data_IF_313065829302
#
_entry.id   IF_313065829302
#
_cell.length_a   1.000
_cell.length_b   1.000
_cell.length_c   1.000
_cell.angle_alpha   90.00
_cell.angle_beta   90.00
_cell.angle_gamma   90.00
#
_symmetry.space_group_name_H-M   'P 1'
#
loop_
_entity.id
_entity.type
_entity.pdbx_description
1 polymer ?
#
# COMPACT_ATOMS: atom_id res chain seq x y z
N UNK A 1 -6.47 -57.92 15.12
CA UNK A 1 -6.92 -56.63 14.33
C UNK A 1 -7.43 -55.31 15.07
N UNK A 2 -7.09 -55.03 16.59
CA UNK A 2 -7.88 -53.93 16.90
C UNK A 2 -6.23 -52.69 17.37
N UNK A 3 -5.05 -53.29 17.04
CA UNK A 3 -3.67 -52.65 16.55
C UNK A 3 -3.62 -52.08 15.24
N UNK A 4 -4.24 -53.07 14.18
CA UNK A 4 -4.56 -52.55 12.85
C UNK A 4 -5.35 -51.80 12.28
N UNK A 5 -6.67 -51.49 12.61
CA UNK A 5 -7.29 -50.30 12.89
C UNK A 5 -6.80 -48.85 13.35
N UNK A 6 -5.99 -49.09 14.55
CA UNK A 6 -5.30 -48.03 15.08
C UNK A 6 -4.12 -47.32 14.30
N UNK A 7 -3.48 -48.57 13.57
CA UNK A 7 -2.41 -47.70 12.22
C UNK A 7 -3.23 -47.36 11.47
N UNK A 8 -4.06 -47.68 10.88
CA UNK A 8 -4.77 -47.38 9.61
C UNK A 8 -5.31 -45.94 9.93
N UNK A 9 -5.85 -45.79 11.08
CA UNK A 9 -6.47 -44.41 11.23
C UNK A 9 -5.40 -43.70 11.91
N UNK A 10 -4.93 -43.78 12.71
CA UNK A 10 -3.15 -43.03 12.13
C UNK A 10 -2.24 -42.60 11.10
N UNK A 11 -2.62 -43.57 10.26
CA UNK A 11 -2.14 -43.35 9.08
C UNK A 11 -2.75 -42.79 8.10
N UNK A 12 -4.23 -42.52 8.56
CA UNK A 12 -5.06 -41.60 7.91
C UNK A 12 -5.35 -39.96 8.16
N UNK A 13 -4.87 -40.17 9.72
CA UNK A 13 -4.81 -38.91 9.94
C UNK A 13 -3.69 -38.03 9.68
N UNK A 14 -2.25 -38.72 9.14
CA UNK A 14 -1.06 -37.91 8.73
C UNK A 14 -1.57 -37.75 7.29
N UNK A 15 -2.46 -37.71 6.77
CA UNK A 15 -2.92 -37.37 5.03
C UNK A 15 -3.04 -36.44 4.69
N UNK A 16 -2.88 -35.52 5.90
CA UNK A 16 -3.53 -33.73 5.62
C UNK A 16 -2.85 -32.86 4.61
N UNK A 17 -1.66 -33.88 4.30
CA UNK A 17 -0.69 -33.13 3.25
C UNK A 17 -0.32 -33.37 2.11
N UNK A 18 -0.74 -32.24 1.18
CA UNK A 18 -0.93 -32.33 -0.29
C UNK A 18 0.79 -33.23 -0.76
N UNK A 19 0.38 -34.72 -0.78
CA UNK A 19 1.17 -35.57 -1.45
C UNK A 19 1.48 -35.34 -3.48
N UNK A 20 2.33 -35.25 -3.64
CA UNK A 20 2.27 -35.16 -5.39
C UNK A 20 3.34 -36.37 -5.86
N UNK A 21 3.18 -37.40 -6.97
CA UNK A 21 4.14 -38.13 -7.58
C UNK A 21 5.16 -36.69 -7.52
N UNK A 22 6.13 -37.77 -7.82
CA UNK A 22 7.72 -37.27 -8.48
C UNK A 22 7.00 -36.02 -9.35
N UNK A 23 7.68 -34.84 -9.22
CA UNK A 23 7.37 -33.60 -10.19
C UNK A 23 8.69 -32.76 -10.41
N UNK A 24 8.36 -31.52 -10.67
CA UNK A 24 9.40 -30.69 -11.33
C UNK A 24 9.99 -30.01 -9.74
N UNK A 25 9.36 -30.37 -8.46
CA UNK A 25 9.76 -29.75 -7.53
C UNK A 25 10.84 -30.67 -6.62
N UNK A 26 10.16 -31.94 -6.50
CA UNK A 26 11.25 -33.13 -6.34
C UNK A 26 11.79 -34.07 -7.56
N UNK A 27 12.45 -33.54 -8.65
CA UNK A 27 12.67 -34.59 -9.80
C UNK A 27 13.27 -35.65 -9.49
N UNK A 28 14.41 -35.76 -8.60
CA UNK A 28 14.90 -37.08 -8.31
C UNK A 28 14.09 -38.28 -7.59
N UNK A 29 14.14 -39.34 -7.92
CA UNK A 29 13.59 -40.54 -6.61
C UNK A 29 14.39 -41.48 -6.69
N UNK A 30 14.55 -41.80 -5.51
CA UNK A 30 15.40 -43.08 -4.75
C UNK A 30 14.26 -44.40 -4.30
N UNK A 31 14.27 -45.58 -5.30
CA UNK A 31 13.26 -46.26 -4.34
C UNK A 31 14.64 -47.75 -4.15
N UNK A 32 13.96 -48.31 -2.87
CA UNK A 32 14.66 -49.92 -2.46
C UNK A 32 13.76 -50.49 -1.82
N UNK A 33 14.03 -51.86 -2.12
CA UNK A 33 13.20 -52.80 -1.39
C UNK A 33 13.68 -54.29 -1.88
N UNK A 34 12.29 -55.68 -1.94
CA UNK A 34 12.39 -56.76 -2.27
C UNK A 34 12.07 -56.82 -3.87
N UNK A 35 12.80 -57.84 -4.06
CA UNK A 35 11.74 -58.35 -5.98
C UNK A 35 11.64 -59.52 -5.78
N UNK A 36 10.66 -59.92 -6.11
CA UNK A 36 10.30 -61.64 -6.57
C UNK A 36 10.45 -61.78 -7.96
N UNK A 37 11.00 -63.22 -8.48
CA UNK A 37 10.96 -63.12 -10.00
C UNK A 37 10.10 -64.40 -10.22
N UNK A 38 9.12 -64.60 -10.55
CA UNK A 38 8.47 -65.53 -11.10
C UNK A 38 8.52 -66.50 -12.58
N UNK A 39 9.50 -67.55 -12.82
CA UNK A 39 9.68 -67.78 -13.62
C UNK A 39 8.47 -68.71 -14.74
N UNK A 40 7.51 -68.84 -13.88
CA UNK A 40 5.75 -69.28 -14.68
C UNK A 40 5.88 -68.90 -16.08
N UNK A 41 6.33 -67.70 -16.24
CA UNK A 41 5.65 -67.32 -17.99
C UNK A 41 6.99 -67.85 -18.58
N UNK A 42 7.83 -68.22 -18.67
CA UNK A 42 8.68 -69.32 -19.36
C UNK A 42 8.31 -70.65 -19.70
N UNK A 43 7.09 -71.61 -19.45
CA UNK A 43 7.07 -72.33 -19.30
C UNK A 43 5.95 -72.74 -20.99
N UNK A 44 6.74 -73.20 -22.10
CA UNK A 44 6.52 -73.14 -22.90
C UNK A 44 5.15 -73.30 -23.95
N UNK A 45 4.93 -73.61 -24.97
CA UNK A 45 4.67 -73.70 -26.26
C UNK A 45 3.09 -74.17 -26.07
N UNK A 46 1.73 -72.91 -26.63
CA UNK A 46 0.92 -73.26 -26.46
C UNK A 46 -0.70 -72.22 -26.71
N UNK A 47 -1.63 -72.40 -27.57
CA UNK A 47 -2.66 -71.06 -28.01
C UNK A 47 -2.95 -70.21 -26.81
N UNK A 48 -2.78 -70.36 -25.83
CA UNK A 48 -3.76 -69.52 -24.78
C UNK A 48 -2.32 -68.62 -23.33
N UNK A 49 -1.72 -68.01 -24.20
CA UNK A 49 -0.64 -67.54 -23.47
C UNK A 49 -1.34 -66.63 -21.98
N UNK A 50 -2.93 -65.85 -22.34
CA UNK A 50 -3.33 -65.20 -21.03
C UNK A 50 -3.54 -66.00 -20.11
N UNK A 51 -4.29 -67.42 -20.20
CA UNK A 51 -4.37 -68.45 -19.39
C UNK A 51 -2.98 -68.55 -18.49
N UNK A 52 -2.48 -69.07 -18.93
CA UNK A 52 -0.80 -69.90 -18.50
C UNK A 52 -0.37 -68.86 -17.74
N UNK A 53 -0.16 -67.55 -18.41
CA UNK A 53 0.50 -66.39 -17.52
C UNK A 53 -0.39 -65.68 -16.41
N UNK A 54 -1.91 -65.13 -16.31
CA UNK A 54 -2.66 -65.13 -15.63
C UNK A 54 -3.71 -66.33 -14.83
N UNK A 55 -3.91 -67.43 -14.87
CA UNK A 55 -4.67 -68.23 -14.35
C UNK A 55 -3.88 -68.52 -12.94
N UNK A 56 -2.62 -68.23 -12.66
CA UNK A 56 -2.26 -67.86 -10.82
C UNK A 56 -1.14 -66.49 -10.82
N UNK A 57 -1.63 -65.50 -10.88
CA UNK A 57 -0.95 -64.42 -11.20
C UNK A 57 0.03 -64.50 -9.63
N UNK A 58 -0.55 -64.49 -8.53
CA UNK A 58 -0.52 -64.47 -6.97
C UNK A 58 0.18 -66.06 -6.49
N UNK A 59 0.16 -67.16 -7.04
CA UNK A 59 1.08 -67.78 -6.33
C UNK A 59 2.35 -67.86 -6.10
N UNK A 60 2.25 -67.33 -5.00
CA UNK A 60 3.67 -66.41 -4.10
C UNK A 60 4.45 -67.52 -3.65
N UNK A 61 3.64 -68.60 -3.38
CA UNK A 61 4.64 -70.08 -2.28
C UNK A 61 5.34 -70.49 -3.32
N UNK A 62 4.51 -71.16 -4.85
CA UNK A 62 4.78 -71.90 -5.62
C UNK A 62 5.27 -71.23 -6.81
N UNK A 63 5.43 -70.49 -6.91
CA UNK A 63 6.24 -69.93 -8.14
C UNK A 63 7.07 -68.82 -8.41
N UNK A 64 6.98 -68.20 -7.09
CA UNK A 64 7.68 -66.52 -6.89
C UNK A 64 9.18 -67.18 -5.97
N UNK A 65 10.41 -66.49 -6.58
CA UNK A 65 11.39 -66.60 -5.91
C UNK A 65 11.56 -64.97 -5.48
N UNK A 66 11.86 -65.29 -4.16
CA UNK A 66 11.41 -63.77 -3.18
C UNK A 66 12.88 -63.89 -2.40
N UNK A 67 14.08 -62.52 -2.75
CA UNK A 67 15.37 -62.73 -1.61
C UNK A 67 14.55 -61.59 -0.52
N UNK A 68 14.34 -61.81 0.95
CA UNK A 68 14.15 -61.04 1.81
C UNK A 68 14.63 -60.09 1.82
N UNK A 69 15.63 -60.12 1.63
CA UNK A 69 16.81 -58.62 1.46
C UNK A 69 16.41 -57.29 1.07
N UNK A 70 17.04 -56.38 0.75
CA UNK A 70 17.13 -55.46 -0.22
C UNK A 70 17.75 -55.79 -1.22
N UNK A 71 17.26 -56.52 -2.40
CA UNK A 71 17.74 -56.76 -3.51
C UNK A 71 16.90 -56.29 -4.71
N UNK A 72 16.37 -54.90 -4.59
CA UNK A 72 15.85 -53.82 -5.69
C UNK A 72 16.17 -52.39 -5.36
N UNK A 73 17.32 -51.75 -6.31
CA UNK A 73 17.26 -50.24 -6.25
C UNK A 73 16.93 -49.69 -7.75
N UNK A 74 16.38 -48.50 -7.22
CA UNK A 74 16.56 -47.67 -8.69
C UNK A 74 16.51 -46.38 -8.63
N UNK A 75 16.63 -45.31 -9.34
CA UNK A 75 17.27 -44.14 -9.20
C UNK A 75 15.99 -43.65 -10.27
N UNK A 76 15.45 -42.31 -10.23
CA UNK A 76 14.43 -41.88 -11.62
C UNK A 76 14.56 -40.37 -11.06
N UNK A 77 14.59 -39.67 -12.09
CA UNK A 77 14.48 -38.40 -12.55
C UNK A 77 13.17 -38.31 -13.22
N UNK A 78 12.25 -36.97 -13.07
CA UNK A 78 11.35 -36.81 -13.66
C UNK A 78 11.59 -35.78 -15.00
N UNK A 79 11.03 -36.21 -15.87
CA UNK A 79 11.57 -35.50 -17.08
C UNK A 79 10.35 -34.85 -18.04
N UNK A 80 9.12 -34.33 -17.08
CA UNK A 80 8.16 -33.68 -17.30
C UNK A 80 6.71 -34.17 -17.88
N UNK A 81 5.41 -33.59 -17.81
CA UNK A 81 4.31 -34.39 -18.25
C UNK A 81 3.77 -35.38 -17.67
N UNK A 82 4.28 -36.03 -16.44
CA UNK A 82 4.22 -37.28 -15.52
C UNK A 82 4.50 -38.05 -15.89
N UNK A 83 5.63 -38.18 -16.90
CA UNK A 83 6.83 -38.94 -17.37
C UNK A 83 8.18 -38.89 -16.23
N UNK A 84 8.03 -40.15 -15.64
CA UNK A 84 9.73 -40.70 -15.29
C UNK A 84 11.00 -41.10 -16.05
N UNK A 85 11.68 -41.16 -16.17
CA UNK A 85 13.13 -42.01 -16.35
C UNK A 85 13.67 -42.76 -15.43
N UNK A 86 13.84 -43.73 -15.40
CA UNK A 86 14.46 -44.50 -13.85
C UNK A 86 15.57 -45.40 -14.57
N UNK A 87 16.43 -46.31 -13.63
CA UNK A 87 17.57 -46.88 -13.97
C UNK A 87 17.46 -47.88 -12.45
N UNK A 88 17.11 -49.36 -12.81
CA UNK A 88 17.03 -49.97 -11.48
C UNK A 88 18.22 -51.32 -11.87
N UNK A 89 18.41 -51.65 -10.96
CA UNK A 89 19.54 -53.09 -10.22
C UNK A 89 18.60 -53.41 -9.50
N UNK A 90 18.52 -54.96 -9.78
CA UNK A 90 18.18 -56.41 -9.12
C UNK A 90 18.74 -57.18 -9.08
N UNK A 91 18.21 -57.98 -8.07
CA UNK A 91 19.30 -59.04 -7.27
C UNK A 91 18.60 -60.25 -6.64
N UNK A 92 18.65 -61.31 -6.95
CA UNK A 92 17.87 -62.67 -6.80
C UNK A 92 18.64 -63.89 -7.16
N UNK A 93 17.56 -65.02 -6.60
CA UNK A 93 18.30 -66.60 -6.19
C UNK A 93 16.93 -67.03 -6.50
N UNK A 94 17.40 -67.91 -7.61
CA UNK A 94 16.07 -68.52 -8.83
C UNK A 94 16.33 -70.14 -7.74
N UNK A 95 15.28 -70.49 -7.01
CA UNK A 95 15.27 -71.85 -6.17
C UNK A 95 14.44 -72.48 -7.15
N UNK A 96 13.32 -71.82 -7.52
CA UNK A 96 11.87 -72.50 -8.35
C UNK A 96 12.06 -71.82 -9.69
N UNK A 97 12.27 -73.00 -10.46
CA UNK A 97 12.38 -72.93 -11.80
C UNK A 97 10.49 -74.04 -12.03
N UNK A 98 9.88 -72.84 -12.82
CA UNK A 98 8.51 -74.02 -13.41
C UNK A 98 8.15 -73.56 -14.73
N UNK A 99 8.39 -74.99 -15.40
CA UNK A 99 8.09 -74.78 -16.81
C UNK A 99 6.53 -75.87 -17.06
N UNK A 100 6.30 -75.65 -18.37
CA UNK A 100 4.88 -76.48 -18.28
C UNK A 100 5.38 -78.17 -19.01
N UNK A 101 5.20 -79.05 -18.67
CA UNK A 101 6.09 -80.59 -19.05
C UNK A 101 4.57 -81.23 -18.73
N UNK A 102 3.58 -81.78 -18.98
CA UNK A 102 2.64 -82.39 -18.82
C UNK A 102 2.88 -84.05 -18.65
N UNK A 103 3.66 -84.20 -19.56
CA UNK A 103 4.04 -85.77 -19.57
C UNK A 103 4.84 -86.06 -18.54
N UNK A 104 5.81 -84.93 -17.84
CA UNK A 104 6.86 -85.56 -17.02
C UNK A 104 6.40 -85.53 -15.63
N UNK A 105 7.28 -86.54 -14.87
CA UNK A 105 7.23 -87.09 -13.42
C UNK A 105 7.01 -86.09 -12.57
N UNK A 106 5.81 -85.60 -11.17
CA UNK A 106 5.67 -85.14 -10.52
C UNK A 106 5.19 -83.53 -11.13
N UNK A 107 4.68 -83.56 -12.39
CA UNK A 107 3.64 -82.40 -13.21
C UNK A 107 2.62 -82.14 -11.71
N UNK A 108 2.14 -81.16 -11.72
CA UNK A 108 0.58 -80.61 -10.83
C UNK A 108 -0.42 -81.04 -11.96
N UNK A 109 -1.53 -80.70 -11.53
CA UNK A 109 -2.86 -80.99 -12.10
C UNK A 109 -3.08 -80.46 -13.38
N UNK A 110 -2.45 -79.44 -13.46
CA UNK A 110 -2.12 -78.04 -14.76
C UNK A 110 -1.01 -78.90 -15.86
N UNK A 111 -0.05 -79.86 -15.31
CA UNK A 111 0.85 -80.15 -16.09
C UNK A 111 2.45 -79.06 -15.97
N UNK A 112 2.09 -78.21 -14.94
CA UNK A 112 3.91 -77.61 -14.47
C UNK A 112 4.64 -78.54 -13.46
N UNK A 113 5.51 -78.52 -14.06
CA UNK A 113 6.87 -79.03 -12.99
C UNK A 113 7.46 -77.78 -12.03
N UNK A 114 7.97 -77.63 -11.34
CA UNK A 114 8.72 -77.08 -10.27
C UNK A 114 10.24 -77.69 -9.75
N UNK A 115 11.28 -76.85 -10.27
CA UNK A 115 12.17 -77.88 -10.45
C UNK A 115 13.09 -76.74 -9.87
N UNK A 116 14.24 -77.02 -8.54
CA UNK A 116 15.15 -76.38 -8.42
C UNK A 116 16.62 -76.57 -9.81
N UNK A 117 16.94 -75.25 -10.33
CA UNK A 117 17.80 -75.14 -11.07
C UNK A 117 19.43 -75.32 -10.59
N UNK A 118 19.78 -75.03 -9.34
CA UNK A 118 20.53 -75.23 -8.72
C UNK A 118 21.00 -74.01 -7.90
N UNK A 119 19.62 -73.42 -7.62
CA UNK A 119 20.22 -72.02 -7.13
C UNK A 119 20.90 -71.28 -7.51
N UNK A 120 20.37 -70.75 -9.14
CA UNK A 120 20.92 -69.65 -9.76
C UNK A 120 20.75 -68.16 -9.65
N UNK A 121 22.10 -67.61 -9.68
CA UNK A 121 22.32 -66.02 -9.38
C UNK A 121 21.13 -65.63 -10.74
N UNK A 122 20.38 -64.30 -10.50
CA UNK A 122 20.09 -63.36 -11.05
C UNK A 122 20.42 -62.05 -10.93
N UNK A 123 20.66 -61.45 -12.08
CA UNK A 123 20.72 -60.06 -11.84
C UNK A 123 19.90 -59.64 -13.60
N UNK A 124 19.95 -58.11 -12.72
CA UNK A 124 18.85 -57.11 -13.98
C UNK A 124 19.40 -56.02 -13.75
N UNK A 125 19.71 -55.60 -14.75
CA UNK A 125 19.89 -53.61 -14.86
C UNK A 125 18.50 -53.49 -16.00
N UNK A 126 18.29 -52.45 -15.85
CA UNK A 126 16.71 -52.20 -16.27
C UNK A 126 16.69 -50.24 -16.60
N UNK A 127 16.23 -49.92 -17.47
CA UNK A 127 16.16 -48.23 -18.37
C UNK A 127 14.78 -48.28 -18.30
N UNK A 128 13.95 -47.51 -17.69
CA UNK A 128 12.59 -47.87 -17.74
C UNK A 128 12.08 -46.14 -17.62
N UNK A 129 11.19 -45.85 -19.04
CA UNK A 129 10.15 -45.05 -18.93
C UNK A 129 9.08 -45.11 -18.06
N UNK A 130 8.51 -44.58 -17.05
CA UNK A 130 7.13 -44.29 -16.55
C UNK A 130 6.69 -43.46 -16.69
N UNK A 131 4.71 -43.44 -16.66
CA UNK A 131 4.00 -42.93 -16.54
C UNK A 131 3.13 -42.74 -15.52
N UNK A 132 2.73 -41.46 -14.42
CA UNK A 132 2.20 -41.55 -13.69
C UNK A 132 0.68 -41.41 -13.30
N UNK A 133 -0.50 -41.66 -13.15
CA UNK A 133 -1.77 -41.31 -13.69
C UNK A 133 -2.21 -40.68 -12.25
N UNK A 134 -1.56 -40.12 -11.31
CA UNK A 134 -1.79 -39.69 -9.79
C UNK A 134 -2.42 -38.23 -10.07
N UNK A 135 -2.19 -37.75 -11.29
CA UNK A 135 -2.96 -36.12 -11.72
C UNK A 135 -3.85 -35.97 -12.60
N UNK A 136 -4.26 -37.21 -13.29
CA UNK A 136 -5.12 -37.33 -14.55
C UNK A 136 -6.72 -37.94 -13.04
N UNK A 137 -6.05 -39.02 -12.28
CA UNK A 137 -7.13 -39.83 -11.14
C UNK A 137 -7.32 -38.40 -10.12
N UNK A 138 -6.55 -37.42 -10.34
CA UNK A 138 -7.02 -36.34 -8.97
C UNK A 138 -6.65 -36.65 -7.17
N UNK A 139 -5.81 -37.89 -7.55
CA UNK A 139 -5.28 -38.34 -6.01
C UNK A 139 -4.02 -37.54 -5.49
N UNK A 140 -4.63 -37.59 -4.46
CA UNK A 140 -3.13 -36.83 -3.65
C UNK A 140 -2.13 -38.35 -2.93
N UNK A 141 -2.57 -39.71 -2.68
CA UNK A 141 -2.30 -40.67 -2.22
C UNK A 141 -1.87 -41.60 -2.85
N UNK A 142 -2.72 -41.93 -4.03
CA UNK A 142 -2.53 -43.59 -4.90
C UNK A 142 -2.07 -42.94 -6.02
N UNK A 143 -1.13 -43.05 -6.57
CA UNK A 143 -0.19 -43.27 -8.20
C UNK A 143 -0.25 -44.13 -8.70
N UNK A 144 -1.15 -44.89 -9.81
CA UNK A 144 -0.99 -45.71 -10.42
C UNK A 144 0.14 -45.42 -11.42
N UNK A 145 0.85 -46.33 -11.95
CA UNK A 145 1.52 -45.91 -13.05
C UNK A 145 2.19 -47.04 -14.01
N UNK A 146 1.93 -47.06 -15.41
CA UNK A 146 2.48 -48.10 -16.32
C UNK A 146 4.19 -47.42 -16.46
N UNK A 147 4.75 -48.92 -17.40
CA UNK A 147 5.99 -47.99 -17.67
C UNK A 147 6.39 -49.39 -19.15
N UNK A 148 7.17 -49.11 -19.45
CA UNK A 148 7.94 -49.53 -20.51
C UNK A 148 9.52 -49.42 -20.48
N UNK A 149 10.21 -50.39 -20.76
CA UNK A 149 11.64 -50.15 -20.41
C UNK A 149 12.45 -51.33 -21.27
N UNK A 150 13.75 -51.05 -21.59
CA UNK A 150 14.91 -51.82 -22.14
C UNK A 150 15.93 -52.32 -20.99
N UNK A 151 15.85 -54.00 -21.08
CA UNK A 151 16.79 -54.28 -19.60
C UNK A 151 17.92 -55.68 -20.25
N UNK A 152 18.55 -55.65 -19.39
CA UNK A 152 20.02 -57.05 -19.32
C UNK A 152 19.65 -58.10 -18.29
N UNK A 153 19.46 -58.88 -18.25
CA UNK A 153 19.62 -59.88 -17.29
C UNK A 153 20.16 -61.23 -17.61
N UNK A 154 21.30 -61.59 -16.65
CA UNK A 154 22.01 -62.32 -16.45
C UNK A 154 20.98 -63.56 -15.26
N UNK A 155 20.89 -65.22 -16.32
CA UNK A 155 19.93 -65.75 -15.20
C UNK A 155 20.95 -66.79 -15.51
N UNK A 156 21.95 -67.07 -14.21
CA UNK A 156 22.88 -68.18 -14.22
C UNK A 156 24.03 -68.35 -15.19
N UNK A 157 24.34 -68.81 -15.86
CA UNK A 157 25.35 -68.20 -17.00
C UNK A 157 24.67 -68.04 -18.26
N UNK A 158 23.81 -67.76 -18.94
CA UNK A 158 22.85 -67.18 -19.63
C UNK A 158 22.84 -65.77 -19.30
N UNK A 159 22.95 -64.63 -20.74
CA UNK A 159 22.54 -63.61 -20.45
C UNK A 159 22.28 -63.12 -21.44
N UNK A 160 20.78 -62.04 -21.56
CA UNK A 160 19.79 -61.54 -22.95
C UNK A 160 19.43 -60.27 -22.20
N UNK A 161 18.87 -59.49 -23.49
CA UNK A 161 18.34 -58.24 -23.10
C UNK A 161 16.90 -58.87 -23.33
N UNK A 162 16.34 -57.56 -23.01
CA UNK A 162 14.95 -58.02 -22.73
C UNK A 162 13.98 -56.63 -22.85
N UNK A 163 12.77 -56.50 -23.30
CA UNK A 163 11.74 -55.57 -23.09
C UNK A 163 11.01 -55.83 -22.13
N UNK A 164 10.82 -55.00 -21.27
CA UNK A 164 10.17 -54.76 -19.99
C UNK A 164 8.77 -53.88 -19.81
N UNK A 165 8.10 -53.94 -20.17
CA UNK A 165 6.35 -53.20 -20.01
C UNK A 165 6.07 -53.77 -18.51
N UNK A 166 5.50 -52.89 -17.76
CA UNK A 166 5.07 -53.16 -16.45
C UNK A 166 3.99 -52.06 -16.02
N UNK A 167 3.33 -52.41 -14.91
CA UNK A 167 2.62 -51.49 -14.19
C UNK A 167 3.00 -51.31 -12.57
N UNK A 168 2.52 -50.17 -11.89
CA UNK A 168 2.97 -49.91 -11.08
C UNK A 168 1.66 -48.72 -9.69
N UNK A 169 1.80 -49.49 -8.64
CA UNK A 169 1.10 -47.98 -7.62
C UNK A 169 2.21 -47.90 -6.50
N UNK A 170 2.08 -46.48 -6.81
CA UNK A 170 2.53 -46.26 -5.50
C UNK A 170 1.69 -45.40 -4.26
N UNK A 171 1.76 -45.69 -3.38
CA UNK A 171 1.40 -45.26 -2.03
C UNK A 171 2.13 -43.83 -1.36
N UNK A 172 1.81 -42.81 -1.45
CA UNK A 172 2.23 -41.44 -0.93
C UNK A 172 1.85 -41.74 0.70
N UNK A 173 2.84 -41.94 1.78
CA UNK A 173 2.13 -41.55 2.95
C UNK A 173 2.82 -40.32 3.30
N UNK A 174 3.74 -39.61 2.83
CA UNK A 174 4.04 -38.04 2.64
C UNK A 174 4.55 -37.51 1.55
N UNK A 175 4.57 -36.22 1.55
CA UNK A 175 4.93 -35.51 -0.20
C UNK A 175 5.99 -36.14 -0.48
N UNK A 176 7.27 -36.57 -0.25
CA UNK A 176 8.48 -37.09 -0.26
C UNK A 176 8.69 -38.43 0.07
N UNK A 177 7.62 -39.09 0.67
CA UNK A 177 7.79 -40.91 1.14
C UNK A 177 6.71 -41.78 0.83
N UNK A 178 7.20 -42.86 0.01
CA UNK A 178 5.82 -43.50 -0.52
C UNK A 178 6.56 -45.22 -0.38
N UNK A 179 5.43 -45.93 -0.65
CA UNK A 179 5.37 -47.44 -0.53
C UNK A 179 4.91 -47.56 -2.01
N UNK A 180 6.26 -47.98 -3.05
CA UNK A 180 6.22 -48.67 -4.38
C UNK A 180 6.12 -49.98 -4.93
N UNK A 181 4.71 -50.45 -5.50
CA UNK A 181 4.51 -51.58 -5.52
C UNK A 181 4.74 -51.93 -7.42
N UNK A 182 5.41 -52.27 -7.79
CA UNK A 182 5.45 -52.77 -9.55
C UNK A 182 5.62 -54.19 -10.02
N UNK A 183 5.03 -54.28 -10.75
CA UNK A 183 4.93 -55.37 -11.58
C UNK A 183 5.45 -55.38 -12.98
N UNK A 184 6.38 -55.81 -13.32
CA UNK A 184 7.21 -55.89 -14.84
C UNK A 184 7.28 -57.07 -15.51
N UNK A 185 6.91 -56.96 -16.77
CA UNK A 185 6.98 -58.24 -17.92
C UNK A 185 8.32 -58.51 -18.24
N UNK A 186 9.81 -59.07 -18.31
CA UNK A 186 10.48 -59.01 -18.71
C UNK A 186 10.42 -59.85 -19.80
N UNK A 187 9.81 -59.39 -21.32
CA UNK A 187 9.95 -60.23 -22.53
C UNK A 187 11.36 -60.13 -22.89
N UNK A 188 12.30 -61.79 -23.01
CA UNK A 188 13.35 -62.14 -23.60
C UNK A 188 13.45 -61.71 -24.91
N UNK A 189 14.87 -61.34 -25.65
CA UNK A 189 15.25 -61.72 -27.04
C UNK A 189 16.06 -62.31 -26.75
N UNK A 190 15.98 -63.52 -27.81
CA UNK A 190 16.39 -64.58 -28.02
C UNK A 190 16.14 -66.34 -27.63
N UNK A 191 15.25 -66.76 -28.85
CA UNK A 191 14.91 -68.32 -28.42
C UNK A 191 16.77 -68.88 -28.92
N UNK A 192 16.96 -68.77 -27.88
CA UNK A 192 18.42 -70.28 -27.79
C UNK A 192 17.65 -71.24 -26.74
N UNK A 193 17.36 -72.08 -27.53
CA UNK A 193 17.35 -73.49 -27.23
C UNK A 193 18.91 -74.29 -26.94
N UNK A 194 19.34 -74.39 -25.76
CA UNK A 194 20.41 -74.39 -25.55
C UNK A 194 20.79 -76.22 -24.55
N UNK A 195 21.90 -76.95 -24.97
CA UNK A 195 21.95 -78.41 -24.95
C UNK A 195 22.07 -79.22 -23.29
N UNK A 196 21.58 -77.86 -22.41
CA UNK A 196 22.22 -78.13 -21.13
C UNK A 196 20.77 -78.32 -20.58
N UNK A 197 19.27 -78.45 -21.16
CA UNK A 197 18.58 -78.58 -20.65
C UNK A 197 17.79 -77.00 -19.59
N UNK A 198 18.38 -76.46 -19.40
CA UNK A 198 17.78 -75.15 -19.06
C UNK A 198 17.98 -74.32 -19.99
N UNK A 199 16.72 -73.50 -19.84
CA UNK A 199 16.12 -72.67 -21.04
C UNK A 199 16.81 -70.97 -21.15
N UNK A 200 17.69 -70.92 -22.27
CA UNK A 200 18.73 -70.33 -22.11
C UNK A 200 18.54 -68.64 -21.97
N UNK A 201 17.10 -68.09 -22.02
CA UNK A 201 16.63 -66.87 -22.06
C UNK A 201 15.34 -66.66 -21.77
N UNK A 202 14.94 -67.16 -20.32
CA UNK A 202 12.88 -67.12 -20.34
C UNK A 202 12.67 -65.60 -19.74
N UNK A 203 11.57 -65.35 -20.57
CA UNK A 203 10.52 -64.21 -20.08
C UNK A 203 10.09 -64.54 -19.00
N UNK A 204 9.80 -63.84 -17.78
CA UNK A 204 9.09 -63.82 -16.66
C UNK A 204 9.20 -62.71 -16.48
N UNK A 205 8.26 -62.74 -15.23
CA UNK A 205 7.36 -61.77 -15.03
C UNK A 205 8.85 -61.15 -13.05
N UNK A 206 9.06 -60.02 -12.84
CA UNK A 206 9.67 -59.31 -11.50
C UNK A 206 8.65 -58.81 -11.31
N UNK A 207 8.37 -58.74 -9.81
CA UNK A 207 7.56 -57.58 -9.28
C UNK A 207 8.34 -57.55 -7.99
N UNK A 208 8.27 -56.16 -7.40
CA UNK A 208 9.13 -55.31 -6.49
C UNK A 208 7.78 -54.43 -5.57
N UNK A 209 8.58 -54.34 -4.58
CA UNK A 209 8.00 -53.73 -3.30
C UNK A 209 9.10 -53.16 -2.43
N UNK A 210 8.85 -51.82 -2.47
CA UNK A 210 9.93 -51.15 -1.90
C UNK A 210 9.57 -49.90 -1.38
N UNK A 211 10.44 -49.12 -0.62
CA UNK A 211 10.24 -47.41 0.29
C UNK A 211 11.05 -46.81 -1.32
N UNK A 212 9.78 -45.49 -1.56
CA UNK A 212 10.43 -44.77 -2.47
C UNK A 212 10.69 -42.80 -1.74
N UNK A 213 11.59 -42.64 -2.22
CA UNK A 213 11.87 -41.01 -1.47
C UNK A 213 12.32 -40.11 -2.59
N UNK A 214 11.46 -39.01 -2.47
CA UNK A 214 12.09 -38.01 -3.30
C UNK A 214 12.36 -37.36 -3.00
N UNK A 215 13.02 -36.39 -3.94
CA UNK A 215 14.27 -35.18 -3.37
C UNK A 215 14.34 -34.34 -4.85
N UNK A 216 15.47 -33.41 -4.43
CA UNK A 216 15.93 -32.41 -5.55
C UNK A 216 15.47 -31.08 -5.59
N UNK A 217 14.44 -30.72 -5.15
CA UNK A 217 13.91 -29.39 -5.49
C UNK A 217 14.77 -28.31 -4.32
N UNK A 218 14.80 -27.09 -4.63
CA UNK A 218 15.58 -26.35 -4.17
C UNK A 218 14.55 -24.93 -3.23
N UNK A 219 14.97 -25.16 -2.50
CA UNK A 219 14.11 -23.70 -1.06
C UNK A 219 15.46 -23.47 -0.60
N UNK A 220 15.56 -22.31 -0.75
CA UNK A 220 16.54 -21.39 -0.17
C UNK A 220 16.66 -20.17 0.74
N UNK A 221 15.52 -20.03 1.42
CA UNK A 221 14.98 -19.57 2.58
C UNK A 221 14.52 -20.49 3.82
N UNK A 222 13.89 -21.59 3.00
CA UNK A 222 13.54 -22.87 4.32
C UNK A 222 11.99 -22.33 4.68
N UNK A 223 11.39 -21.44 3.78
CA UNK A 223 9.98 -21.50 4.04
C UNK A 223 8.95 -22.65 3.90
N UNK A 224 9.06 -23.54 3.16
CA UNK A 224 8.67 -24.62 3.03
C UNK A 224 8.09 -24.70 1.39
N UNK A 225 8.44 -23.49 0.54
CA UNK A 225 7.63 -23.40 -0.66
C UNK A 225 9.20 -23.16 -1.38
N UNK A 226 9.03 -24.21 -2.38
CA UNK A 226 10.38 -24.19 -3.42
C UNK A 226 10.36 -23.29 -4.14
N UNK A 227 11.74 -22.62 -4.62
CA UNK A 227 12.44 -21.34 -5.29
C UNK A 227 11.48 -20.87 -6.38
N UNK A 228 11.14 -22.30 -7.06
CA UNK A 228 9.93 -21.91 -8.67
C UNK A 228 8.94 -21.37 -8.17
N UNK A 229 8.02 -21.94 -7.08
CA UNK A 229 6.96 -21.79 -7.01
C UNK A 229 6.87 -20.70 -5.76
N UNK A 230 8.13 -20.19 -5.64
CA UNK A 230 8.42 -18.64 -4.33
C UNK A 230 8.22 -17.63 -5.42
N UNK A 231 7.51 -16.57 -4.89
CA UNK A 231 8.13 -15.48 -5.31
C UNK A 231 8.70 -14.59 -5.12
N UNK A 232 9.51 -14.83 -3.99
CA UNK A 232 10.50 -14.32 -2.51
C UNK A 232 11.48 -15.15 -2.27
N UNK A 233 12.24 -16.11 -3.12
CA UNK A 233 12.64 -17.18 -2.96
C UNK A 233 14.14 -16.61 -2.09
N UNK A 234 14.74 -15.73 -1.45
CA UNK A 234 15.20 -15.50 -0.55
C UNK A 234 15.01 -14.90 0.50
N UNK A 235 13.97 -14.54 0.81
CA UNK A 235 13.12 -14.20 2.29
C UNK A 235 12.07 -14.84 2.34
N UNK A 236 12.16 -16.13 3.99
CA UNK A 236 11.19 -16.52 4.16
C UNK A 236 9.74 -16.26 4.42
N UNK A 237 8.61 -16.52 3.92
CA UNK A 237 7.13 -15.99 3.76
C UNK A 237 6.31 -16.63 3.74
N UNK A 238 5.34 -16.08 3.50
CA UNK A 238 4.13 -17.02 3.44
C UNK A 238 3.27 -17.78 2.73
N UNK A 239 2.48 -18.94 2.75
CA UNK A 239 2.22 -19.76 1.86
C UNK A 239 1.27 -19.37 1.15
N UNK A 240 0.35 -18.33 1.86
CA UNK A 240 -0.78 -17.26 0.90
C UNK A 240 -0.66 -15.97 0.51
N UNK A 241 1.08 -15.74 0.49
CA UNK A 241 1.42 -15.03 -0.23
C UNK A 241 2.70 -15.68 -1.47
N UNK A 242 2.67 -17.02 -1.59
CA UNK A 242 3.59 -17.40 -2.27
C UNK A 242 5.12 -16.98 -1.81
N UNK A 243 5.23 -17.02 -0.86
CA UNK A 243 6.31 -17.20 -0.08
C UNK A 243 6.90 -15.89 0.00
N UNK A 244 6.23 -14.73 -0.09
CA UNK A 244 6.35 -13.72 0.50
C UNK A 244 6.11 -13.24 1.45
N UNK A 245 7.08 -12.47 2.32
CA UNK A 245 6.71 -12.05 3.81
C UNK A 245 5.41 -11.30 3.93
N UNK A 246 4.72 -10.60 5.32
CA UNK A 246 4.29 -9.76 5.45
C UNK A 246 4.57 -9.71 7.17
N UNK A 247 5.52 -8.84 7.29
CA UNK A 247 6.21 -8.40 8.42
C UNK A 247 5.55 -8.03 9.83
N UNK A 248 4.16 -7.17 9.43
CA UNK A 248 3.21 -6.65 10.49
C UNK A 248 1.78 -7.78 10.71
N UNK A 249 1.66 -8.53 9.86
CA UNK A 249 0.53 -9.68 10.05
C UNK A 249 -0.50 -8.93 9.79
N UNK A 250 -0.71 -7.75 8.75
CA UNK A 250 -2.04 -7.56 8.50
C UNK A 250 -2.93 -8.00 7.68
N UNK A 251 -2.06 -8.99 6.92
CA UNK A 251 -3.07 -9.49 5.51
C UNK A 251 -2.14 -9.13 4.11
N UNK A 252 -1.32 -7.74 4.19
CA UNK A 252 -0.87 -7.61 3.17
C UNK A 252 0.85 -7.94 2.76
N UNK A 253 1.24 -8.46 1.66
CA UNK A 253 2.66 -8.78 1.46
C UNK A 253 3.49 -7.49 1.45
N UNK A 254 4.43 -7.47 2.72
CA UNK A 254 5.59 -6.27 2.58
C UNK A 254 5.82 -5.79 0.99
N UNK A 255 5.59 -6.48 0.06
CA UNK A 255 6.19 -5.60 -1.41
C UNK A 255 4.66 -4.90 -1.75
N UNK A 256 3.50 -5.40 -1.09
CA UNK A 256 2.00 -4.08 -1.62
C UNK A 256 1.96 -3.60 -0.90
N UNK A 257 2.94 -3.62 0.91
CA UNK A 257 2.38 -2.72 1.75
C UNK A 257 3.16 -1.37 1.67
N UNK A 258 2.11 -0.62 2.15
CA UNK A 258 3.06 0.90 2.08
C UNK A 258 3.47 1.40 3.28
N UNK A 259 3.03 0.68 4.52
CA UNK A 259 3.72 0.15 5.85
C UNK A 259 3.86 -1.32 6.79
N UNK A 260 5.22 -1.92 5.86
CA UNK A 260 5.47 -3.01 6.15
C UNK A 260 5.47 -3.20 7.63
N UNK A 261 6.12 -2.73 8.51
CA UNK A 261 6.52 -2.77 9.87
C UNK A 261 5.26 -2.40 10.83
N UNK A 262 4.12 -2.06 10.20
CA UNK A 262 2.95 -1.34 11.18
C UNK A 262 1.99 -1.77 10.23
N UNK A 263 1.69 -2.65 11.09
CA UNK A 263 -0.09 -3.32 10.62
C UNK A 263 -1.46 -2.41 10.59
N UNK A 264 -1.61 -2.08 9.66
CA UNK A 264 -3.07 -1.27 8.79
C UNK A 264 -3.79 -1.83 8.54
N UNK A 265 -4.57 -0.67 7.80
CA UNK A 265 -6.04 -1.35 7.06
C UNK A 265 -5.23 -1.42 5.58
N UNK A 266 -6.42 -2.16 4.86
CA UNK A 266 -6.08 -2.72 3.57
C UNK A 266 -6.79 -1.56 2.67
N UNK A 267 -7.60 -0.85 3.00
CA UNK A 267 -7.95 0.48 2.09
C UNK A 267 -7.08 1.60 2.52
N UNK A 268 -6.07 1.42 2.84
CA UNK A 268 -4.50 2.73 3.18
C UNK A 268 -3.32 1.59 2.76
N UNK A 269 -3.63 0.45 2.02
CA UNK A 269 -2.34 0.16 1.84
C UNK A 269 -1.58 -0.60 2.46
N UNK A 270 -2.28 -0.87 3.63
CA UNK A 270 -1.32 -1.86 5.19
C UNK A 270 -1.01 -0.49 6.09
N UNK A 271 -0.94 0.54 5.73
CA UNK A 271 -0.86 1.95 6.78
C UNK A 271 -2.35 2.09 7.41
N UNK A 272 -1.55 2.38 9.45
CA UNK A 272 -2.42 2.48 10.70
C UNK A 272 -3.25 3.84 9.67
N UNK A 273 -4.31 4.06 10.49
CA UNK A 273 -5.23 5.56 10.54
C UNK A 273 -5.77 5.07 12.39
N UNK A 274 -5.21 6.09 13.30
CA UNK A 274 -5.91 5.80 14.36
C UNK A 274 -6.36 6.53 14.65
N UNK A 275 -7.09 7.69 14.05
CA UNK A 275 -8.45 8.43 14.51
C UNK A 275 -9.55 7.89 13.84
N UNK A 276 -9.41 7.52 12.05
CA UNK A 276 -10.60 6.77 11.54
C UNK A 276 -10.80 7.20 10.70
N UNK A 277 -10.34 8.77 10.23
CA UNK A 277 -11.02 9.68 9.42
C UNK A 277 -10.53 9.06 8.20
N UNK A 278 -10.08 8.20 7.46
CA UNK A 278 -10.04 7.56 6.10
C UNK A 278 -8.00 7.85 5.58
N UNK A 279 -7.44 9.09 6.31
CA UNK A 279 -6.19 8.95 5.97
C UNK A 279 -5.28 8.36 7.14
N UNK A 280 -3.96 7.73 6.29
CA UNK A 280 -3.11 6.89 7.31
C UNK A 280 -2.19 8.27 7.56
N UNK A 281 -1.73 7.56 8.84
CA UNK A 281 -1.00 8.59 10.16
C UNK A 281 0.01 9.15 9.56
N UNK A 282 1.20 7.99 8.51
CA UNK A 282 2.08 8.95 7.64
C UNK A 282 1.70 9.91 6.81
N UNK A 283 0.67 9.76 6.47
CA UNK A 283 0.33 11.30 5.46
C UNK A 283 -1.29 12.17 6.30
N UNK A 284 -1.18 11.77 7.52
CA UNK A 284 -2.09 13.03 8.34
C UNK A 284 -1.49 13.56 9.43
N UNK A 285 -1.70 14.89 9.18
CA UNK A 285 -0.91 15.79 10.20
C UNK A 285 -1.94 16.04 11.42
N UNK A 286 -2.57 15.45 11.70
CA UNK A 286 -3.14 15.36 12.71
C UNK A 286 -3.61 14.01 13.08
N UNK A 287 -2.59 12.32 13.37
CA UNK A 287 -2.94 11.25 13.71
C UNK A 287 -4.22 11.20 14.54
N UNK A 288 -3.89 11.95 15.03
CA UNK A 288 -4.41 11.15 16.67
C UNK A 288 -6.30 12.23 16.71
N UNK A 289 -6.69 13.18 15.76
CA UNK A 289 -7.75 14.00 16.35
C UNK A 289 -8.42 14.14 14.58
N UNK A 290 -9.48 12.94 14.29
CA UNK A 290 -10.19 12.70 13.38
C UNK A 290 -10.82 14.24 12.40
N UNK A 291 -10.29 14.74 10.99
CA UNK A 291 -10.29 15.87 10.54
C UNK A 291 -11.00 15.63 8.83
N UNK A 292 -10.40 16.32 8.22
CA UNK A 292 -10.70 16.48 6.54
C UNK A 292 -9.68 16.36 5.81
N UNK A 293 -9.80 16.11 4.38
CA UNK A 293 -9.20 15.39 4.04
C UNK A 293 -8.03 16.57 3.63
N UNK A 294 -9.09 17.88 3.32
CA UNK A 294 -8.67 18.98 2.42
C UNK A 294 -7.87 19.54 3.30
N UNK A 295 -7.37 19.20 4.62
CA UNK A 295 -6.88 20.00 5.64
C UNK A 295 -5.76 18.50 6.18
N UNK A 296 -5.42 17.45 5.17
CA UNK A 296 -4.80 16.25 5.23
C UNK A 296 -4.88 15.65 7.08
N UNK A 297 -6.01 15.91 7.49
CA UNK A 297 -6.81 15.02 8.62
C UNK A 297 -6.61 16.19 10.12
N UNK A 298 -6.70 17.09 9.58
CA UNK A 298 -6.96 17.99 10.93
C UNK A 298 -8.28 18.47 10.88
N UNK A 299 -9.01 19.04 11.94
CA UNK A 299 -10.13 19.15 11.78
C UNK A 299 -10.27 20.85 11.70
N UNK A 300 -11.50 21.37 11.92
CA UNK A 300 -11.44 22.48 10.96
C UNK A 300 -12.94 22.75 11.94
N UNK A 301 -12.83 23.41 13.07
CA UNK A 301 -14.30 23.23 14.11
C UNK A 301 -15.41 24.71 13.36
N UNK A 302 -15.07 25.08 12.97
CA UNK A 302 -15.83 26.37 12.51
C UNK A 302 -15.92 26.53 10.76
N UNK A 303 -15.34 26.00 10.32
CA UNK A 303 -15.15 25.39 8.75
C UNK A 303 -15.02 26.39 7.88
N UNK A 304 -13.97 27.49 8.51
CA UNK A 304 -13.35 28.11 7.47
C UNK A 304 -12.40 28.00 6.52
N UNK A 305 -11.76 27.14 6.82
CA UNK A 305 -10.74 26.45 5.98
C UNK A 305 -9.11 26.45 6.42
N UNK A 306 -9.13 27.00 7.86
CA UNK A 306 -8.01 27.16 8.47
C UNK A 306 -7.87 25.74 9.94
N UNK A 307 -6.92 24.79 9.26
CA UNK A 307 -7.23 24.03 10.33
C UNK A 307 -7.22 24.17 11.91
N UNK A 308 -7.73 23.85 12.73
CA UNK A 308 -7.98 24.32 14.26
C UNK A 308 -6.31 24.63 14.50
N UNK A 309 -5.36 23.56 14.55
CA UNK A 309 -3.81 23.71 14.94
C UNK A 309 -3.39 25.16 14.47
N UNK A 310 -3.56 25.35 13.63
CA UNK A 310 -3.39 26.59 12.79
C UNK A 310 -3.85 27.86 12.84
N UNK A 311 -5.43 27.52 13.24
CA UNK A 311 -6.40 28.61 13.76
C UNK A 311 -6.34 29.35 14.85
N UNK A 312 -6.12 30.92 14.77
CA UNK A 312 -6.36 31.24 16.17
C UNK A 312 -7.38 31.72 16.83
N UNK A 313 -8.59 31.40 16.69
CA UNK A 313 -9.99 31.31 16.56
C UNK A 313 -10.20 30.01 15.86
N UNK A 314 -10.08 29.54 16.70
CA UNK A 314 -10.70 27.78 15.98
C UNK A 314 -12.62 27.41 16.13
N UNK A 315 -13.13 28.57 16.94
CA UNK A 315 -14.65 28.22 16.92
C UNK A 315 -15.49 29.52 16.02
N UNK A 316 -14.63 30.49 15.65
CA UNK A 316 -14.97 31.79 15.17
C UNK A 316 -14.69 32.00 13.44
N UNK A 317 -15.51 31.59 12.40
CA UNK A 317 -14.79 31.61 11.27
C UNK A 317 -14.49 33.00 10.67
N UNK A 318 -12.71 32.91 10.26
CA UNK A 318 -12.23 34.24 9.42
C UNK A 318 -11.51 33.54 8.70
N UNK A 319 -10.94 34.88 7.42
CA UNK A 319 -10.48 34.46 6.45
C UNK A 319 -8.55 33.89 6.95
N UNK A 320 -8.26 32.59 6.01
CA UNK A 320 -6.76 32.48 6.26
C UNK A 320 -5.81 33.56 5.94
N UNK A 321 -5.97 34.88 5.73
CA UNK A 321 -5.06 36.01 5.58
C UNK A 321 -4.70 36.42 6.97
N UNK A 322 -5.96 35.91 7.83
CA UNK A 322 -5.75 36.14 9.13
C UNK A 322 -5.63 35.46 10.78
N UNK A 323 -5.09 34.30 9.91
CA UNK A 323 -5.42 33.01 10.68
C UNK A 323 -6.13 32.63 11.06
N UNK A 324 -7.71 32.23 10.42
CA UNK A 324 -8.57 32.29 10.97
C UNK A 324 -9.62 33.21 11.81
N UNK A 325 -9.34 34.12 11.91
CA UNK A 325 -9.50 35.41 12.60
C UNK A 325 -10.28 36.23 11.79
N UNK A 326 -11.93 36.38 12.35
CA UNK A 326 -12.65 37.76 11.32
C UNK A 326 -11.55 39.06 11.88
N UNK A 327 -11.46 40.50 10.72
CA UNK A 327 -11.07 40.64 11.01
C UNK A 327 -11.70 42.05 11.98
N UNK A 328 -10.89 42.57 13.15
CA UNK A 328 -11.30 43.49 14.11
C UNK A 328 -12.26 44.71 13.05
N UNK A 329 -13.36 45.26 13.86
CA UNK A 329 -13.49 46.18 13.89
C UNK A 329 -14.10 47.20 15.02
N UNK A 330 -12.75 47.64 15.59
CA UNK A 330 -13.04 48.22 17.14
C UNK A 330 -13.46 49.27 17.44
N UNK A 331 -14.16 50.34 16.94
CA UNK A 331 -15.45 50.76 17.17
C UNK A 331 -16.67 50.53 16.79
N UNK A 332 -16.94 49.50 15.90
CA UNK A 332 -18.09 49.29 15.11
C UNK A 332 -18.80 50.03 14.47
N UNK A 333 -18.45 50.35 13.32
CA UNK A 333 -19.22 51.63 12.90
C UNK A 333 -19.06 51.06 11.20
N UNK A 334 -18.69 49.51 11.26
CA UNK A 334 -18.72 48.64 9.86
C UNK A 334 -17.80 48.81 9.03
N UNK A 335 -16.27 49.40 9.28
CA UNK A 335 -14.89 49.34 8.40
C UNK A 335 -13.96 48.78 9.25
N UNK A 336 -13.57 47.77 8.99
CA UNK A 336 -12.94 46.92 9.36
C UNK A 336 -11.30 47.64 10.11
N UNK A 337 -10.79 47.42 11.25
CA UNK A 337 -9.83 47.75 11.40
C UNK A 337 -8.79 48.44 10.27
N UNK A 338 -7.95 47.38 9.19
CA UNK A 338 -7.21 47.52 8.35
C UNK A 338 -7.80 48.55 7.33
N UNK A 339 -9.23 48.06 7.20
CA UNK A 339 -9.61 49.67 5.93
C UNK A 339 -9.76 50.51 6.41
N UNK A 340 -10.09 50.84 7.96
CA UNK A 340 -10.99 52.60 8.47
C UNK A 340 -9.22 53.00 9.17
N UNK A 341 -9.67 54.44 8.78
CA UNK A 341 -8.35 55.53 9.20
C UNK A 341 -9.13 55.91 10.24
N UNK A 342 -9.87 55.62 10.86
CA UNK A 342 -9.85 56.18 11.78
C UNK A 342 -10.60 55.28 13.28
N UNK A 343 -9.86 53.90 13.44
CA UNK A 343 -10.36 52.69 13.78
C UNK A 343 -10.79 52.98 15.48
N UNK A 344 -10.63 53.91 16.15
CA UNK A 344 -10.91 53.91 17.30
C UNK A 344 -12.24 55.02 17.46
N UNK A 345 -12.93 55.24 16.33
CA UNK A 345 -13.36 56.20 16.64
C UNK A 345 -14.92 56.34 15.62
N UNK A 346 -15.94 55.93 15.70
CA UNK A 346 -17.12 55.97 14.98
C UNK A 346 -17.06 56.72 13.95
N UNK A 347 -17.09 56.28 12.39
CA UNK A 347 -17.77 57.38 11.32
C UNK A 347 -18.23 56.50 10.08
N UNK A 348 -18.14 57.01 8.85
CA UNK A 348 -19.08 56.39 7.96
C UNK A 348 -18.27 55.64 6.69
N UNK A 349 -18.80 54.60 6.28
CA UNK A 349 -17.67 53.41 5.24
C UNK A 349 -17.90 54.62 4.10
N UNK A 350 -18.43 55.87 3.77
CA UNK A 350 -18.35 56.56 2.82
C UNK A 350 -16.55 57.56 3.32
N UNK A 351 -16.64 57.77 4.53
CA UNK A 351 -15.22 58.64 5.00
C UNK A 351 -14.43 57.36 4.80
N UNK A 352 -14.10 56.09 4.79
CA UNK A 352 -13.32 55.21 5.49
C UNK A 352 -13.06 55.14 6.63
N UNK A 353 -14.43 55.10 7.76
CA UNK A 353 -14.64 54.93 8.72
C UNK A 353 -14.11 55.73 9.39
N UNK A 354 -13.87 57.44 9.16
CA UNK A 354 -13.76 58.41 9.77
C UNK A 354 -15.31 59.40 10.03
N UNK A 355 -15.30 60.03 11.03
CA UNK A 355 -16.23 61.30 11.06
C UNK A 355 -16.27 61.90 9.94
N UNK A 356 -17.67 62.12 9.12
CA UNK A 356 -17.75 63.57 8.74
C UNK A 356 -18.03 64.95 9.39
N UNK A 357 -17.53 65.67 8.88
CA UNK A 357 -17.53 67.35 9.10
C UNK A 357 -18.98 67.59 8.75
N UNK A 358 -20.39 67.97 9.85
CA UNK A 358 -21.51 68.13 9.63
C UNK A 358 -21.40 69.74 9.15
N UNK A 359 -22.80 70.16 9.04
CA UNK A 359 -22.74 71.35 8.65
C UNK A 359 -22.72 72.27 9.95
N UNK A 360 -22.99 71.29 10.90
CA UNK A 360 -23.15 72.03 12.32
C UNK A 360 -22.32 72.51 12.94
N UNK A 361 -21.47 71.72 12.56
CA UNK A 361 -19.65 71.90 13.50
C UNK A 361 -19.20 72.64 12.32
N UNK A 362 -19.63 72.83 10.75
CA UNK A 362 -19.12 73.96 9.95
C UNK A 362 -19.86 75.47 10.68
N UNK A 363 -21.02 75.46 10.80
CA UNK A 363 -21.07 76.69 11.46
C UNK A 363 -20.85 77.25 12.90
N UNK A 364 -20.86 76.00 13.81
CA UNK A 364 -19.69 76.07 14.90
C UNK A 364 -18.16 76.73 14.79
N UNK A 365 -17.69 76.48 13.90
CA UNK A 365 -16.09 76.49 13.43
C UNK A 365 -16.49 78.51 13.17
N UNK A 366 -17.19 78.60 12.02
CA UNK A 366 -17.56 80.02 11.57
C UNK A 366 -17.77 80.75 12.56
N UNK A 367 -18.73 80.51 13.45
CA UNK A 367 -19.36 81.30 14.56
C UNK A 367 -17.94 82.02 15.55
N UNK A 368 -16.90 80.87 15.75
CA UNK A 368 -15.71 80.86 16.58
C UNK A 368 -15.05 82.09 15.68
N UNK A 369 -14.91 81.74 14.73
CA UNK A 369 -13.86 82.65 13.73
C UNK A 369 -14.20 84.28 13.48
N UNK A 370 -15.88 84.28 13.58
CA UNK A 370 -16.22 85.44 13.74
C UNK A 370 -15.97 86.24 15.40
N UNK A 371 -15.25 85.95 16.41
CA UNK A 371 -15.11 85.89 17.40
C UNK A 371 -13.59 86.14 17.65
N UNK A 372 -12.88 85.73 16.67
CA UNK A 372 -11.34 86.20 16.75
C UNK A 372 -10.97 87.34 16.75
N UNK A 373 -10.46 88.52 17.66
CA UNK A 373 -9.99 89.27 17.77
C UNK A 373 -8.89 89.47 17.45
N UNK A 374 -8.22 90.47 16.31
CA UNK A 374 -6.93 90.85 16.53
C UNK A 374 -6.43 92.61 16.71
N UNK A 375 -5.60 92.94 17.54
CA UNK A 375 -4.65 94.56 17.85
C UNK A 375 -5.00 94.86 16.30
N UNK A 376 -5.34 96.42 16.13
CA UNK A 376 -5.82 97.38 15.48
C UNK A 376 -4.32 97.46 14.67
N UNK A 377 -4.82 97.12 13.36
CA UNK A 377 -3.85 97.07 12.13
C UNK A 377 -2.70 95.86 12.20
N UNK A 378 -2.90 95.21 12.86
CA UNK A 378 -2.25 93.67 13.10
C UNK A 378 -2.65 92.23 12.85
N UNK A 379 -2.01 91.56 13.42
CA UNK A 379 -1.92 90.28 12.82
C UNK A 379 -2.15 89.50 14.54
N UNK A 380 -1.27 90.69 15.34
CA UNK A 380 -1.76 89.77 16.74
C UNK A 380 -2.85 89.29 17.23
N UNK A 381 -3.30 88.51 18.11
CA UNK A 381 -4.29 87.88 19.16
C UNK A 381 -4.48 88.71 20.40
N UNK A 382 -6.02 88.76 20.64
CA UNK A 382 -6.26 90.04 21.55
C UNK A 382 -6.07 89.02 22.87
N UNK A 383 -6.16 88.86 24.18
CA UNK A 383 -5.78 87.78 25.07
C UNK A 383 -7.03 87.13 25.37
N UNK A 384 -8.25 87.67 25.15
CA UNK A 384 -9.60 86.74 25.32
C UNK A 384 -9.67 85.53 24.10
N UNK A 385 -9.26 85.72 22.65
CA UNK A 385 -9.19 84.73 21.76
C UNK A 385 -8.52 83.46 21.89
N UNK A 386 -7.60 83.68 22.63
CA UNK A 386 -7.03 81.91 22.77
C UNK A 386 -8.18 81.24 23.20
N UNK A 387 -9.07 81.48 24.01
CA UNK A 387 -9.99 80.02 24.32
C UNK A 387 -10.72 79.82 23.32
N UNK A 388 -11.07 80.68 22.47
CA UNK A 388 -11.87 80.46 21.26
C UNK A 388 -10.72 79.35 20.21
N UNK A 389 -9.79 80.02 19.81
CA UNK A 389 -8.76 79.38 19.37
C UNK A 389 -8.19 77.69 19.59
N UNK A 390 -8.61 77.69 20.81
CA UNK A 390 -8.40 76.17 21.75
C UNK A 390 -9.83 75.54 21.42
N UNK A 391 -11.00 76.05 21.69
CA UNK A 391 -12.27 75.23 21.06
C UNK A 391 -12.45 74.90 19.66
N UNK A 392 -11.98 75.65 18.67
CA UNK A 392 -11.33 75.09 17.60
C UNK A 392 -10.47 74.11 16.98
N UNK A 393 -9.04 74.55 17.57
CA UNK A 393 -8.18 73.32 18.03
C UNK A 393 -8.88 72.02 18.51
N UNK A 394 -9.88 71.90 19.02
CA UNK A 394 -10.09 71.00 19.99
C UNK A 394 -11.21 70.08 18.88
N UNK A 395 -12.20 70.77 18.26
CA UNK A 395 -12.99 70.60 16.92
C UNK A 395 -12.43 69.75 15.84
N UNK A 396 -11.19 70.99 15.52
CA UNK A 396 -10.96 70.04 14.13
C UNK A 396 -9.75 68.73 14.40
N UNK A 397 -9.30 68.73 16.22
CA UNK A 397 -8.71 67.46 16.39
C UNK A 397 -9.95 66.25 16.13
N UNK A 398 -10.95 66.55 16.26
CA UNK A 398 -12.41 65.39 16.27
C UNK A 398 -12.52 64.44 14.94
N UNK A 399 -11.65 65.17 14.16
CA UNK A 399 -11.88 65.59 12.38
C UNK A 399 -10.20 65.12 11.21
N UNK A 400 -9.51 63.99 12.14
CA UNK A 400 -8.04 64.07 11.63
C UNK A 400 -8.11 63.96 10.10
N UNK A 401 -8.92 63.38 9.58
CA UNK A 401 -8.26 63.61 8.27
C UNK A 401 -9.30 64.48 7.19
N UNK A 402 -10.13 65.22 7.73
CA UNK A 402 -10.81 66.24 6.94
C UNK A 402 -9.49 67.73 7.31
N UNK A 403 -9.47 68.50 5.71
CA UNK A 403 -8.61 69.43 5.85
C UNK A 403 -9.58 70.93 5.54
N UNK A 404 -8.56 71.99 6.25
CA UNK A 404 -9.65 72.92 6.24
C UNK A 404 -8.74 74.63 5.55
N UNK A 405 -9.53 75.35 5.05
CA UNK A 405 -9.46 76.81 4.59
C UNK A 405 -9.70 77.63 5.93
N UNK A 406 -8.47 78.33 6.39
CA UNK A 406 -8.63 79.61 7.56
C UNK A 406 -8.44 80.97 6.19
N UNK A 407 -9.87 81.46 6.43
CA UNK A 407 -10.06 82.98 5.51
C UNK A 407 -10.26 83.77 6.30
N UNK A 408 -9.16 84.98 5.83
CA UNK A 408 -9.11 86.49 6.92
C UNK A 408 -9.88 87.08 5.77
N UNK A 409 -10.73 88.15 6.49
CA UNK A 409 -11.55 89.59 6.01
C UNK A 409 -11.29 90.79 6.81
N UNK A 410 -10.97 91.47 5.92
CA UNK A 410 -11.35 93.27 6.35
C UNK A 410 -12.31 93.90 6.33
N UNK A 411 -12.37 95.27 7.00
CA UNK A 411 -13.34 95.98 6.51
C UNK A 411 -12.83 97.39 5.54
N UNK A 412 -13.55 98.51 4.72
CA UNK A 412 -13.11 98.89 4.11
C UNK A 412 -12.42 100.15 4.13
N UNK A 413 -11.53 99.85 5.72
CA UNK A 413 -10.82 101.11 6.14
C UNK A 413 -9.14 101.40 5.95
N UNK A 414 -8.89 101.75 4.72
CA UNK A 414 -7.89 101.62 4.44
C UNK A 414 -7.01 101.28 2.96
N UNK A 415 -6.00 101.00 2.16
CA UNK A 415 -5.86 100.86 1.01
C UNK A 415 -6.30 99.22 0.86
N UNK A 416 -6.67 99.32 -0.69
CA UNK A 416 -6.89 97.65 -0.89
C UNK A 416 -5.51 96.53 -0.45
N UNK A 417 -4.89 97.01 -1.10
CA UNK A 417 -3.02 96.25 -0.85
C UNK A 417 -2.92 95.61 0.70
N UNK A 418 -3.24 96.37 1.40
CA UNK A 418 -2.98 96.86 3.12
C UNK A 418 -3.98 96.15 3.83
N UNK A 419 -5.11 95.90 3.55
CA UNK A 419 -6.18 95.14 3.53
C UNK A 419 -5.99 93.69 3.17
N UNK A 420 -5.62 93.41 1.70
CA UNK A 420 -4.97 91.96 1.73
C UNK A 420 -4.12 91.16 2.21
N UNK A 421 -2.82 92.40 2.37
CA UNK A 421 -1.93 92.41 3.24
C UNK A 421 -1.89 91.61 4.51
N UNK A 422 -3.26 92.36 5.37
CA UNK A 422 -3.57 92.41 7.11
C UNK A 422 -4.55 91.10 6.94
N UNK A 423 -5.49 90.95 5.69
CA UNK A 423 -6.26 89.88 6.01
C UNK A 423 -5.11 88.31 5.97
N UNK A 424 -4.24 88.12 5.06
CA UNK A 424 -3.32 86.76 4.52
C UNK A 424 -2.93 87.07 5.74
N UNK A 425 -2.12 87.88 6.61
CA UNK A 425 -1.57 87.56 7.93
C UNK A 425 -2.32 87.09 9.27
N UNK A 426 -3.45 88.20 9.12
CA UNK A 426 -4.36 87.25 10.14
C UNK A 426 -4.74 85.25 9.84
N UNK A 427 -4.97 85.47 8.64
CA UNK A 427 -5.54 83.76 8.17
C UNK A 427 -4.26 83.29 8.67
N UNK A 428 -2.88 83.52 8.51
CA UNK A 428 -2.24 82.87 8.28
C UNK A 428 -1.22 82.62 10.05
N UNK A 429 -1.63 83.72 10.59
CA UNK A 429 -1.64 83.90 12.27
C UNK A 429 -2.83 82.41 12.37
N UNK A 430 -3.79 82.51 12.44
CA UNK A 430 -4.91 81.37 13.10
C UNK A 430 -4.06 80.26 12.34
N UNK A 431 -3.99 79.93 11.12
CA UNK A 431 -3.24 78.94 10.98
C UNK A 431 -2.36 78.49 11.63
N UNK A 432 -1.18 78.77 12.05
CA UNK A 432 -0.20 78.76 12.80
C UNK A 432 -0.32 78.11 14.07
N UNK A 433 -1.32 79.12 14.78
CA UNK A 433 -1.75 78.67 16.29
C UNK A 433 -2.30 77.29 16.22
N UNK A 434 -3.10 77.04 15.11
CA UNK A 434 -3.59 75.65 15.09
C UNK A 434 -2.57 74.74 14.66
N UNK A 435 -1.49 74.56 13.96
CA UNK A 435 -0.13 73.82 13.80
C UNK A 435 0.30 73.58 14.91
N UNK A 436 0.88 74.64 15.91
CA UNK A 436 1.48 74.89 16.92
C UNK A 436 0.85 74.16 18.25
N UNK A 437 -0.48 73.91 18.07
CA UNK A 437 -1.32 73.32 18.79
C UNK A 437 -2.08 72.09 18.82
N UNK A 438 -1.20 71.07 17.49
CA UNK A 438 -1.11 70.07 17.18
C UNK A 438 -2.06 69.43 16.20
N UNK A 439 -2.59 70.62 15.19
CA UNK A 439 -3.06 70.38 14.00
C UNK A 439 -1.93 70.17 12.70
N UNK A 440 -2.19 69.22 12.17
CA UNK A 440 -1.48 68.93 11.12
C UNK A 440 -0.82 70.21 9.56
N UNK A 441 -0.03 70.35 9.27
CA UNK A 441 0.35 71.86 8.07
C UNK A 441 -0.38 71.18 6.86
N UNK A 442 -0.19 69.73 6.68
CA UNK A 442 -1.08 69.47 5.31
C UNK A 442 -2.20 69.38 5.54
N UNK A 443 -3.33 69.51 6.44
CA UNK A 443 -4.89 69.87 6.83
C UNK A 443 -5.22 71.37 6.74
N UNK A 444 -3.74 72.29 6.58
CA UNK A 444 -4.76 73.27 6.80
C UNK A 444 -4.14 74.59 6.02
N UNK A 445 -4.79 74.82 5.06
CA UNK A 445 -4.95 76.45 4.41
C UNK A 445 -4.95 77.68 4.80
N UNK A 446 -4.58 78.55 4.25
CA UNK A 446 -4.81 80.06 4.86
C UNK A 446 -4.83 81.13 3.36
N UNK A 447 -5.83 81.82 3.49
CA UNK A 447 -6.35 82.64 2.83
C UNK A 447 -6.52 84.07 2.94
N UNK A 448 -5.79 85.23 2.57
CA UNK A 448 -6.66 86.85 2.74
C UNK A 448 -7.64 86.78 1.76
N UNK A 449 -9.11 87.71 1.94
CA UNK A 449 -9.70 88.17 0.71
C UNK A 449 -10.02 89.75 1.25
N UNK A 450 -9.04 90.22 1.80
CA UNK A 450 -9.04 91.93 1.77
C UNK A 450 -10.79 92.44 2.43
N UNK A 451 -10.85 93.17 1.95
CA UNK A 451 -12.54 93.67 2.02
C UNK A 451 -13.17 93.50 0.36
N UNK A 452 -12.87 92.39 -0.15
CA UNK A 452 -13.44 91.90 -1.27
C UNK A 452 -14.28 91.24 -1.33
N UNK A 453 -14.91 90.33 -0.19
CA UNK A 453 -15.56 89.76 0.18
C UNK A 453 -16.92 90.31 1.58
N UNK A 454 -17.44 91.30 1.47
CA UNK A 454 -17.58 91.99 2.65
C UNK A 454 -19.17 91.14 2.60
N UNK A 455 -19.60 90.60 3.98
CA UNK A 455 -20.69 90.11 4.60
C UNK A 455 -22.04 91.27 5.40
N UNK A 456 -21.31 92.33 5.28
CA UNK A 456 -22.20 93.32 5.71
C UNK A 456 -21.57 95.04 5.06
N UNK A 457 -22.53 96.11 4.90
CA UNK A 457 -22.34 97.20 5.01
C UNK A 457 -21.31 97.82 5.27
N UNK A 458 -20.29 97.96 4.50
CA UNK A 458 -18.96 98.68 5.25
C UNK A 458 -18.67 101.07 5.40
N UNK A 459 -20.50 100.90 5.21
CA UNK A 459 -20.85 102.30 5.78
C UNK A 459 -20.93 102.95 7.14
N UNK A 460 -21.60 101.46 8.04
CA UNK A 460 -21.58 101.97 9.40
C UNK A 460 -20.53 100.91 10.32
N UNK A 461 -20.42 101.27 11.63
CA UNK A 461 -19.33 100.44 12.75
C UNK A 461 -19.71 99.60 12.63
N UNK A 462 -20.94 99.05 12.62
CA UNK A 462 -21.31 97.67 13.21
C UNK A 462 -21.04 96.77 11.76
N UNK A 463 -21.00 97.16 10.74
CA UNK A 463 -21.37 96.61 9.57
C UNK A 463 -19.82 96.13 9.31
N UNK A 464 -19.20 97.13 9.69
CA UNK A 464 -17.29 97.23 9.84
C UNK A 464 -16.93 95.98 10.56
N UNK A 465 -17.25 96.32 11.37
CA UNK A 465 -16.84 95.39 12.56
C UNK A 465 -17.31 93.19 12.16
N UNK A 466 -18.76 93.18 11.13
CA UNK A 466 -18.67 91.83 10.70
C UNK A 466 -17.89 91.65 9.64
N UNK A 467 -17.48 92.70 8.94
CA UNK A 467 -16.77 92.22 7.56
C UNK A 467 -15.21 91.88 8.62
N UNK A 468 -14.47 92.70 9.34
CA UNK A 468 -13.48 92.10 9.90
C UNK A 468 -13.70 90.72 11.32
N UNK A 469 -13.26 89.70 9.81
CA UNK A 469 -13.65 88.41 10.63
C UNK A 469 -12.91 87.34 10.24
N UNK A 470 -12.73 85.86 10.20
CA UNK A 470 -12.31 84.88 10.02
C UNK A 470 -13.07 84.27 9.96
N UNK A 471 -12.89 83.22 9.05
CA UNK A 471 -13.85 82.31 7.97
C UNK A 471 -13.16 80.85 8.21
N UNK A 472 -14.04 80.10 8.39
CA UNK A 472 -12.93 78.60 8.58
C UNK A 472 -14.37 77.77 7.50
N UNK A 473 -13.92 76.94 6.18
CA UNK A 473 -14.55 75.96 5.20
C UNK A 473 -13.58 74.97 5.30
N UNK A 474 -14.22 74.39 4.74
CA UNK A 474 -13.86 72.64 4.71
C UNK A 474 -13.41 72.47 3.29
N UNK A 475 -12.20 72.23 2.67
CA UNK A 475 -11.82 71.90 1.68
C UNK A 475 -12.45 70.73 0.97
N UNK A 476 -13.24 70.81 0.12
CA UNK A 476 -13.72 69.30 -0.31
C UNK A 476 -12.13 69.05 -1.63
N UNK A 477 -11.84 67.96 -1.62
CA UNK A 477 -11.35 67.25 -2.85
C UNK A 477 -11.92 67.11 -3.63
#
# INVERSE_FOLDING_TARGET
MKHLNKLFVAVMMVMGLSSHAQDSNNPWAISFGANAVDTKTSAGGGNNWLDRHFSQPFAVKDNWNILPSVSYLSVSKYVGDNFSFGLAGSVNKIEKYVRFAPTAPGHDSRGYVVSNPGDLMYYGIDATIKYSFMNLINSKVIDPSLSVGGGYTFFGDSSYGTLNPGAGLTLWFTENVGLELATKYKKSFGDREDASGTPDAPSHFQHSAGLIFKFGGKDTDGDGIYDKDDACPEVAGLKEFNGCPDTDGDGIQDSADACPEVAGLAALNGCPDTDGDGIADKDDSCPEVAGLAALNGCPDADGDGVADKDDKCPTVAGPKANAGCPWPDTDGDGVLDKDDKCPTVKGTVANQGCPEVSEEVMKTLNNYGKVILFDSGKSTFQKGTYTVLQSITSILKEYPYSKFMVEGHTDSDGSNQLNQALSENRAAAVKNYLIENGISTDRLRSTGFGETKPIATNKTAKGKAMNRRVEISLIKE
#
